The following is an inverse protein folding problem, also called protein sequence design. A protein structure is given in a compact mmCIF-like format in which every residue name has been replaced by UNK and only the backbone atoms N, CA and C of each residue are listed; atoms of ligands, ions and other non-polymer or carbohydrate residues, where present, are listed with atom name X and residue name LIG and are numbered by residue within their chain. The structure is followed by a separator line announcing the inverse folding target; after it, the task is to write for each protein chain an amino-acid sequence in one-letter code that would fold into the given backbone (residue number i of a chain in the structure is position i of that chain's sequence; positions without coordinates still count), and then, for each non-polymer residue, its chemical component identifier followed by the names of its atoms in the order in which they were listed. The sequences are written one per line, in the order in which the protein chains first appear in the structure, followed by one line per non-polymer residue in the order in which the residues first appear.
data_IF_003346430413
#
_entry.id   IF_003346430413
#
_cell.length_a   1.000
_cell.length_b   1.000
_cell.length_c   1.000
_cell.angle_alpha   90.00
_cell.angle_beta   90.00
_cell.angle_gamma   90.00
#
_symmetry.space_group_name_H-M   'P 1'
#
loop_
_entity.id
_entity.type
_entity.pdbx_description
1 polymer ?
#
# COMPACT_ATOMS: atom_id res chain seq x y z
N UNK A 1 -8.59 6.33 -20.89
CA UNK A 1 -7.10 5.99 -21.35
C UNK A 1 -6.30 4.68 -21.12
N UNK A 2 -6.25 3.77 -21.57
CA UNK A 2 -4.98 2.80 -21.31
C UNK A 2 -4.08 2.72 -21.61
N UNK A 3 -3.25 3.16 -20.73
CA UNK A 3 -1.49 2.58 -21.28
C UNK A 3 -1.12 1.39 -21.01
N UNK A 4 -0.44 0.43 -21.76
CA UNK A 4 -0.13 -0.52 -21.41
C UNK A 4 1.54 -0.49 -22.25
N UNK A 5 2.40 -0.50 -21.57
CA UNK A 5 4.19 -0.30 -21.72
C UNK A 5 4.65 -1.92 -21.06
N UNK A 6 4.74 -2.88 -22.01
CA UNK A 6 4.97 -3.87 -22.12
C UNK A 6 6.74 -3.99 -21.23
N UNK A 7 7.02 -3.79 -19.74
CA UNK A 7 7.51 -4.44 -19.17
C UNK A 7 6.47 -5.41 -17.44
N UNK A 8 7.66 -5.95 -16.52
CA UNK A 8 7.04 -6.73 -15.68
C UNK A 8 5.79 -6.10 -15.00
N UNK A 9 5.24 -5.02 -14.98
CA UNK A 9 4.34 -4.37 -14.43
C UNK A 9 3.55 -3.30 -15.57
N UNK A 10 1.99 -4.14 -15.30
CA UNK A 10 1.16 -3.19 -16.24
C UNK A 10 0.53 -2.34 -15.24
N UNK A 11 0.54 -1.10 -15.80
CA UNK A 11 -0.34 0.03 -15.10
C UNK A 11 -1.73 0.41 -15.98
N UNK A 12 -3.05 0.74 -15.12
CA UNK A 12 -3.77 0.98 -15.75
C UNK A 12 -4.26 2.46 -15.10
N UNK A 13 -4.32 3.19 -15.67
CA UNK A 13 -4.73 4.19 -15.16
C UNK A 13 -6.25 4.66 -14.97
N UNK A 14 -7.33 4.84 -13.95
CA UNK A 14 -8.33 5.20 -14.04
C UNK A 14 -8.89 6.66 -13.43
N UNK A 15 -9.35 7.23 -14.22
CA UNK A 15 -9.67 8.82 -14.12
C UNK A 15 -11.40 8.78 -13.94
N UNK A 16 -11.77 9.75 -12.60
CA UNK A 16 -13.22 10.23 -12.77
C UNK A 16 -13.25 11.77 -12.59
N UNK A 17 -14.25 12.14 -13.38
CA UNK A 17 -14.37 13.63 -13.89
C UNK A 17 -15.64 13.82 -13.24
N UNK A 18 -15.02 14.69 -11.64
CA UNK A 18 -16.24 14.92 -11.27
C UNK A 18 -17.05 16.28 -11.38
N UNK A 19 -18.04 16.64 -11.82
CA UNK A 19 -18.99 17.40 -11.67
C UNK A 19 -19.55 18.22 -10.51
N UNK A 20 -19.07 18.17 -9.63
CA UNK A 20 -19.07 18.92 -8.57
C UNK A 20 -18.13 19.76 -8.48
N UNK A 21 -18.75 21.18 -8.23
CA UNK A 21 -18.08 22.50 -7.75
C UNK A 21 -16.53 22.72 -7.37
N UNK A 22 -15.91 21.43 -6.95
CA UNK A 22 -15.14 21.59 -6.39
C UNK A 22 -13.16 20.73 -7.37
N UNK A 23 -14.04 20.82 -8.69
CA UNK A 23 -13.13 20.79 -9.42
C UNK A 23 -11.41 19.92 -9.38
N UNK A 24 -11.18 19.12 -8.70
CA UNK A 24 -10.41 17.93 -8.59
C UNK A 24 -10.68 16.76 -9.35
N UNK A 25 -9.72 16.97 -10.39
CA UNK A 25 -9.43 15.78 -11.23
C UNK A 25 -9.21 14.47 -10.59
N UNK A 26 -9.74 13.84 -10.29
CA UNK A 26 -9.12 12.87 -9.07
C UNK A 26 -8.86 11.65 -10.13
N UNK A 27 -7.46 11.05 -10.43
CA UNK A 27 -7.06 10.27 -11.30
C UNK A 27 -6.43 9.21 -9.97
N UNK A 28 -6.34 7.70 -10.82
CA UNK A 28 -6.07 6.60 -9.70
C UNK A 28 -5.06 5.86 -10.69
N UNK A 29 -3.90 5.93 -10.60
CA UNK A 29 -2.85 4.66 -10.85
C UNK A 29 -2.98 3.26 -10.66
N UNK A 30 -3.43 2.04 -11.28
CA UNK A 30 -3.47 0.92 -10.44
C UNK A 30 -2.06 0.48 -10.72
N UNK A 31 -1.30 0.31 -10.11
CA UNK A 31 -0.13 -0.57 -10.77
C UNK A 31 0.03 -2.18 -10.02
N UNK A 32 -0.15 -2.87 -11.47
CA UNK A 32 -0.12 -4.51 -11.21
C UNK A 32 1.02 -5.39 -11.51
N UNK A 33 1.66 -6.07 -10.15
CA UNK A 33 3.13 -6.71 -10.86
C UNK A 33 3.07 -8.19 -9.96
N UNK A 34 4.17 -8.55 -9.80
CA UNK A 34 4.55 -9.59 -9.48
C UNK A 34 5.41 -8.95 -8.05
N UNK A 35 5.64 -10.00 -7.07
CA UNK A 35 6.57 -10.25 -5.93
C UNK A 35 6.77 -9.55 -4.72
N UNK A 36 6.99 -7.88 -5.24
CA UNK A 36 6.93 -6.53 -4.46
C UNK A 36 6.55 -5.43 -4.75
N UNK A 37 5.80 -4.48 -4.73
CA UNK A 37 5.68 -3.34 -5.75
C UNK A 37 6.65 -2.75 -5.81
N UNK A 38 6.89 -1.90 -7.62
CA UNK A 38 7.94 -1.31 -7.80
C UNK A 38 7.80 0.11 -7.20
N UNK A 39 8.84 0.26 -6.14
CA UNK A 39 9.16 1.75 -5.09
C UNK A 39 9.51 2.85 -5.91
N UNK A 40 10.30 2.19 -7.12
CA UNK A 40 10.82 3.73 -8.32
C UNK A 40 9.36 4.44 -9.11
N UNK A 41 8.94 3.66 -9.23
CA UNK A 41 7.60 3.72 -9.99
C UNK A 41 6.68 4.42 -9.34
N UNK A 42 6.32 4.02 -7.68
CA UNK A 42 5.98 4.20 -7.10
C UNK A 42 5.88 5.80 -6.61
N UNK A 43 7.08 6.24 -6.18
CA UNK A 43 7.69 7.34 -6.14
C UNK A 43 7.61 8.43 -7.13
N UNK A 44 7.90 7.92 -8.67
CA UNK A 44 7.72 8.61 -9.57
C UNK A 44 6.04 9.37 -9.87
N UNK A 45 5.18 8.38 -9.91
CA UNK A 45 3.85 8.66 -9.64
C UNK A 45 3.44 9.63 -8.51
N UNK A 46 4.21 9.42 -7.29
CA UNK A 46 3.94 10.27 -6.17
C UNK A 46 4.64 11.82 -6.87
N UNK A 47 5.75 11.95 -6.88
CA UNK A 47 6.27 13.06 -7.45
C UNK A 47 5.35 13.94 -8.39
N UNK A 48 5.05 13.16 -9.40
CA UNK A 48 3.77 13.51 -10.66
C UNK A 48 2.69 14.07 -9.72
N UNK A 49 2.21 13.91 -8.90
CA UNK A 49 0.48 14.14 -8.38
C UNK A 49 -0.47 13.10 -8.18
N UNK A 50 -0.12 11.84 -9.04
CA UNK A 50 -0.24 10.85 -9.24
C UNK A 50 -0.78 10.00 -7.92
N UNK A 51 -2.51 9.88 -7.57
CA UNK A 51 -2.79 8.83 -6.39
C UNK A 51 -2.41 7.25 -7.09
N UNK A 52 -2.13 6.39 -6.54
CA UNK A 52 -1.45 5.02 -7.22
C UNK A 52 -2.25 3.96 -5.93
N UNK A 53 -2.62 2.54 -6.26
CA UNK A 53 -2.92 1.59 -6.18
C UNK A 53 -1.99 0.72 -6.61
N UNK A 54 -0.74 -0.03 -5.76
CA UNK A 54 -0.18 -0.93 -6.13
C UNK A 54 -1.32 -2.39 -5.69
N UNK A 55 -1.01 -3.27 -6.58
CA UNK A 55 -1.27 -4.71 -6.61
C UNK A 55 -0.81 -5.87 -7.49
N UNK A 56 0.08 -6.93 -6.20
CA UNK A 56 0.87 -7.44 -6.05
C UNK A 56 0.75 -8.73 -5.75
N UNK A 57 1.02 -9.75 -6.65
CA UNK A 57 0.33 -11.33 -6.72
C UNK A 57 1.82 -11.97 -6.42
N UNK A 58 1.56 -13.17 -5.43
CA UNK A 58 2.75 -13.98 -5.18
C UNK A 58 1.97 -15.45 -5.56
N UNK A 59 2.02 -16.20 -6.45
CA UNK A 59 1.10 -17.20 -6.65
C UNK A 59 -0.17 -17.45 -5.97
N UNK A 60 -0.71 -17.92 -4.69
CA UNK A 60 -2.49 -17.93 -4.29
C UNK A 60 -2.65 -17.00 -3.13
N UNK A 61 -1.44 -15.77 -3.31
CA UNK A 61 -1.84 -14.51 -2.16
C UNK A 61 -1.68 -13.64 -3.34
N UNK A 62 -1.99 -12.51 -2.93
CA UNK A 62 -2.19 -11.34 -3.53
C UNK A 62 -2.31 -9.84 -2.56
N UNK A 63 -1.60 -8.65 -2.56
CA UNK A 63 -1.66 -7.62 -2.01
C UNK A 63 -1.88 -6.52 -2.62
N UNK A 64 -3.21 -6.07 -2.23
CA UNK A 64 -3.78 -4.26 -2.84
C UNK A 64 -3.50 -3.27 -1.89
N UNK A 65 -2.76 -2.25 -2.08
CA UNK A 65 -2.51 -0.97 -1.48
C UNK A 65 -0.89 -1.16 -0.89
N UNK A 66 -0.39 0.13 -0.07
CA UNK A 66 -1.68 0.80 0.50
C UNK A 66 -2.12 2.09 -0.51
N UNK A 67 -3.02 2.74 -0.57
CA UNK A 67 -3.74 3.37 -1.55
C UNK A 67 -2.66 4.42 -1.08
N UNK A 68 -1.73 5.10 -1.84
CA UNK A 68 -1.23 6.64 -1.77
C UNK A 68 -1.92 7.35 -2.43
N UNK A 69 -2.51 8.08 -1.88
CA UNK A 69 -3.25 9.64 -2.25
C UNK A 69 -2.22 10.66 -2.87
N UNK A 70 -2.12 11.33 -3.67
CA UNK A 70 -1.32 12.30 -4.05
C UNK A 70 -1.92 13.69 -2.98
N UNK A 71 -2.91 13.68 -2.11
CA UNK A 71 -3.57 14.52 -1.50
C UNK A 71 -3.72 14.87 0.05
N UNK A 72 -2.94 14.17 0.55
CA UNK A 72 -3.01 13.79 1.84
C UNK A 72 -1.27 13.74 2.00
N UNK A 73 -1.45 14.16 3.52
CA UNK A 73 -0.35 14.45 4.54
C UNK A 73 -0.63 13.91 5.95
N UNK A 74 0.21 13.26 6.60
CA UNK A 74 1.02 12.61 6.23
C UNK A 74 0.46 11.27 5.17
N UNK A 75 1.88 10.84 4.37
CA UNK A 75 1.42 9.53 3.53
C UNK A 75 2.26 8.54 3.63
N UNK A 76 1.49 7.17 4.51
CA UNK A 76 2.40 6.28 4.07
C UNK A 76 2.46 5.85 2.66
N UNK A 77 3.50 5.99 2.01
CA UNK A 77 4.07 4.73 0.84
C UNK A 77 4.67 3.72 1.01
N UNK A 78 4.34 3.54 -0.23
CA UNK A 78 5.08 1.97 -0.54
C UNK A 78 6.08 1.57 0.14
N UNK A 79 7.16 2.70 -0.17
CA UNK A 79 8.63 2.51 0.47
C UNK A 79 8.41 2.10 1.85
N UNK A 80 7.51 3.09 2.98
CA UNK A 80 7.42 2.91 4.07
C UNK A 80 6.71 1.37 4.39
N UNK A 81 6.07 1.06 3.66
CA UNK A 81 5.83 -0.65 4.11
C UNK A 81 6.61 -1.72 3.99
N UNK A 82 7.68 -1.73 2.30
CA UNK A 82 8.73 -2.72 2.45
C UNK A 82 10.09 -2.54 3.32
N UNK A 83 10.73 -0.98 3.72
CA UNK A 83 11.30 -0.67 5.01
C UNK A 83 10.34 -1.59 6.43
N UNK A 84 9.43 -1.45 6.64
CA UNK A 84 8.58 -2.38 7.53
C UNK A 84 8.27 -3.32 7.67
N UNK A 85 8.72 -4.08 6.46
CA UNK A 85 9.18 -5.32 5.98
C UNK A 85 10.15 -6.12 6.25
N UNK A 86 11.14 -4.93 5.95
CA UNK A 86 12.62 -5.09 6.07
C UNK A 86 12.88 -5.26 7.62
N UNK A 87 12.68 -4.26 8.13
CA UNK A 87 12.84 -4.23 9.70
C UNK A 87 12.11 -5.41 10.25
N UNK A 88 10.89 -6.06 9.54
CA UNK A 88 10.62 -7.38 10.27
C UNK A 88 10.89 -8.63 9.91
N UNK A 89 11.99 -8.82 8.44
CA UNK A 89 12.81 -9.65 8.29
C UNK A 89 13.70 -9.37 7.17
N UNK A 90 15.06 -9.46 7.92
CA UNK A 90 16.24 -9.38 7.23
C UNK A 90 16.33 -9.83 6.02
N UNK A 91 16.23 -10.64 5.49
CA UNK A 91 15.72 -11.67 4.01
C UNK A 91 15.34 -10.63 3.30
N UNK A 92 13.91 -9.86 3.44
CA UNK A 92 12.85 -9.24 2.68
C UNK A 92 13.43 -9.10 1.45
N UNK A 93 14.55 -8.06 1.34
CA UNK A 93 15.23 -7.59 0.32
C UNK A 93 15.77 -8.57 -0.36
N UNK A 94 16.15 -9.75 -0.26
CA UNK A 94 16.95 -10.97 -0.80
C UNK A 94 15.30 -11.40 -1.95
N UNK A 95 14.45 -11.50 -1.20
CA UNK A 95 13.14 -12.50 -1.41
C UNK A 95 12.60 -11.56 -2.65
N UNK A 96 12.31 -10.15 -2.32
CA UNK A 96 12.22 -9.30 -3.40
C UNK A 96 12.87 -9.28 -4.73
N UNK A 97 14.26 -9.16 -4.76
CA UNK A 97 14.72 -9.16 -5.96
C UNK A 97 14.88 -10.45 -6.69
N UNK A 98 14.74 -11.55 -5.76
CA UNK A 98 14.48 -13.52 -6.28
C UNK A 98 12.92 -13.10 -7.57
N UNK A 99 12.05 -12.46 -6.40
CA UNK A 99 10.44 -12.53 -6.76
C UNK A 99 10.44 -11.73 -8.25
N UNK A 100 11.43 -10.63 -8.34
CA UNK A 100 10.97 -9.86 -9.28
C UNK A 100 11.76 -10.15 -10.58
N UNK A 101 12.75 -10.68 -10.25
CA UNK A 101 14.34 -10.99 -11.55
C UNK A 101 13.69 -12.40 -12.26
N UNK A 102 12.69 -12.85 -11.67
CA UNK A 102 11.90 -14.66 -12.67
C UNK A 102 10.85 -14.47 -13.32
N UNK A 103 11.20 -14.25 -14.88
CA UNK A 103 9.63 -14.29 -15.67
C UNK A 103 8.63 -15.41 -15.40
N UNK A 104 9.43 -16.48 -14.78
CA UNK A 104 8.37 -17.66 -14.55
C UNK A 104 7.66 -16.99 -13.59
N UNK A 105 8.01 -16.66 -12.02
CA UNK A 105 7.28 -15.78 -10.97
C UNK A 105 6.27 -14.67 -11.17
N UNK A 106 6.60 -14.12 -12.76
CA UNK A 106 6.02 -13.13 -13.03
C UNK A 106 4.49 -14.02 -13.51
N UNK A 107 4.64 -14.51 -14.77
CA UNK A 107 3.45 -15.71 -15.02
C UNK A 107 2.67 -16.37 -14.17
N UNK A 108 3.01 -17.01 -13.17
CA UNK A 108 2.86 -17.77 -11.71
C UNK A 108 2.25 -16.61 -10.59
N UNK A 109 2.37 -15.27 -10.89
CA UNK A 109 1.86 -13.90 -9.84
C UNK A 109 0.36 -14.25 -9.20
N UNK A 110 -0.40 -14.47 -10.07
CA UNK A 110 -1.90 -14.82 -9.83
C UNK A 110 -2.62 -15.73 -10.44
N UNK A 111 -2.69 -16.47 -9.16
CA UNK A 111 -3.42 -17.81 -9.12
C UNK A 111 -4.59 -17.81 -9.86
N UNK A 112 -5.29 -18.30 -10.40
CA UNK A 112 -6.98 -18.68 -11.27
C UNK A 112 -7.41 -18.13 -9.98
N UNK A 113 -7.54 -19.20 -8.60
CA UNK A 113 -8.63 -18.98 -7.47
C UNK A 113 -8.48 -17.56 -6.30
N UNK A 114 -7.21 -17.04 -6.58
CA UNK A 114 -6.92 -15.52 -6.09
C UNK A 114 -7.80 -14.07 -6.46
N UNK A 115 -7.27 -14.36 -7.92
CA UNK A 115 -7.61 -13.05 -9.10
C UNK A 115 -8.73 -12.92 -9.34
N UNK A 116 -10.48 -13.37 -9.05
CA UNK A 116 -11.37 -12.96 -9.26
C UNK A 116 -11.86 -11.88 -7.18
N UNK A 117 -11.26 -12.39 -6.73
CA UNK A 117 -11.10 -11.56 -5.37
C UNK A 117 -10.06 -10.44 -5.77
N UNK A 118 -9.06 -10.40 -6.28
CA UNK A 118 -7.84 -9.17 -6.07
C UNK A 118 -9.00 -8.22 -6.91
N UNK A 119 -9.29 -8.72 -7.86
CA UNK A 119 -9.71 -8.05 -8.96
C UNK A 119 -11.12 -6.83 -8.01
N UNK A 120 -12.32 -7.71 -7.45
CA UNK A 120 -13.08 -7.48 -6.72
C UNK A 120 -12.70 -6.06 -5.83
N UNK A 121 -11.46 -6.48 -4.96
CA UNK A 121 -11.11 -6.14 -3.46
C UNK A 121 -10.71 -4.28 -4.70
N UNK A 122 -9.74 -4.50 -5.72
CA UNK A 122 -8.90 -3.39 -6.38
C UNK A 122 -10.31 -2.56 -6.94
N UNK A 123 -11.58 -2.93 -7.74
CA UNK A 123 -12.47 -2.15 -8.29
C UNK A 123 -12.94 -1.13 -7.12
N UNK A 124 -13.49 -2.34 -5.89
CA UNK A 124 -14.14 -1.53 -4.76
C UNK A 124 -12.85 -0.40 -3.74
N UNK A 125 -11.77 -0.44 -3.80
CA UNK A 125 -10.90 0.24 -3.28
C UNK A 125 -10.85 1.71 -4.38
N UNK A 126 -10.42 1.12 -5.69
CA UNK A 126 -10.29 2.17 -6.70
C UNK A 126 -11.87 3.50 -6.84
N UNK A 127 -12.67 2.96 -6.80
CA UNK A 127 -13.95 3.56 -6.87
C UNK A 127 -14.30 4.55 -5.68
N UNK A 128 -13.85 3.52 -4.42
CA UNK A 128 -14.06 4.65 -3.32
C UNK A 128 -13.26 5.70 -3.24
N UNK A 129 -11.85 5.32 -3.76
CA UNK A 129 -11.30 6.91 -3.74
C UNK A 129 -11.38 7.62 -5.25
N UNK A 130 -11.93 7.43 -5.83
CA UNK A 130 -12.65 8.26 -7.18
C UNK A 130 -13.95 8.76 -6.55
N UNK A 131 -14.73 8.27 -5.90
CA UNK A 131 -16.05 9.21 -5.02
C UNK A 131 -15.61 9.89 -4.03
N UNK A 132 -14.22 9.80 -3.66
CA UNK A 132 -13.67 10.53 -2.68
C UNK A 132 -14.34 10.06 -0.79
N UNK A 133 -14.29 8.87 -1.02
CA UNK A 133 -14.33 8.26 0.03
C UNK A 133 -12.67 8.06 0.62
N UNK A 134 -12.74 8.41 1.88
CA UNK A 134 -10.90 8.70 2.36
C UNK A 134 -10.61 7.15 2.93
N UNK A 135 -9.74 6.35 2.24
CA UNK A 135 -9.35 5.48 2.94
C UNK A 135 -8.60 5.73 4.33
N UNK A 136 -8.09 4.78 4.91
CA UNK A 136 -7.28 4.91 6.19
C UNK A 136 -5.92 4.91 5.80
N UNK A 137 -4.56 6.06 5.57
CA UNK A 137 -3.38 5.85 5.15
C UNK A 137 -2.86 4.70 5.38
N UNK A 138 -2.11 3.84 4.67
CA UNK A 138 -1.08 2.62 4.93
C UNK A 138 -1.46 0.97 5.03
N UNK A 139 -3.20 1.48 4.41
CA UNK A 139 -3.89 0.06 4.72
C UNK A 139 -3.25 -0.93 3.43
N UNK A 140 -2.75 -2.21 3.46
CA UNK A 140 -3.01 -3.31 2.93
C UNK A 140 -3.56 -4.41 3.02
N UNK A 141 -4.44 -4.51 1.91
CA UNK A 141 -5.39 -5.85 2.16
C UNK A 141 -5.12 -6.91 1.46
N UNK A 142 -4.25 -8.17 2.15
CA UNK A 142 -3.79 -9.58 1.93
C UNK A 142 -4.70 -10.61 1.66
N UNK A 143 -4.87 -10.60 0.48
CA UNK A 143 -5.77 -11.72 -0.39
C UNK A 143 -5.36 -13.28 -0.29
N UNK A 144 -6.00 -14.09 -0.19
CA UNK A 144 -5.57 -15.70 -0.34
C UNK A 144 -6.99 -16.72 -0.54
N UNK A 145 -5.84 -17.57 -0.79
CA UNK A 145 -6.84 -18.76 -1.76
C UNK A 145 -6.41 -20.03 -0.98
N UNK A 146 -6.63 -21.22 -1.17
CA UNK A 146 -8.28 -21.66 -1.58
C UNK A 146 -9.49 -20.91 -1.05
N UNK A 147 -9.68 -20.69 0.57
CA UNK A 147 -10.71 -20.48 1.07
C UNK A 147 -10.52 -18.79 0.99
N UNK A 148 -11.40 -17.77 0.30
CA UNK A 148 -11.53 -16.22 0.38
C UNK A 148 -11.18 -15.66 2.16
N UNK A 149 -9.93 -15.04 1.70
CA UNK A 149 -9.39 -14.45 2.80
C UNK A 149 -9.04 -13.15 2.52
N UNK A 150 -9.52 -12.32 3.29
CA UNK A 150 -9.23 -10.54 3.13
C UNK A 150 -8.11 -10.56 4.77
N UNK A 151 -7.37 -10.68 4.83
CA UNK A 151 -6.33 -9.81 6.16
C UNK A 151 -6.19 -8.78 6.26
N UNK A 152 -6.44 -7.83 6.80
CA UNK A 152 -5.89 -6.26 6.99
C UNK A 152 -5.03 -5.58 7.91
N UNK A 153 -3.75 -5.21 7.70
CA UNK A 153 -3.01 -4.19 7.71
C UNK A 153 -2.91 -3.19 7.82
N UNK A 154 -2.58 -2.06 8.75
CA UNK A 154 -2.08 -0.99 8.85
C UNK A 154 -0.44 -0.55 8.83
N UNK A 155 -0.04 0.30 8.55
CA UNK A 155 1.26 0.18 8.47
C UNK A 155 1.26 1.97 8.91
N UNK A 156 2.47 1.89 9.93
CA UNK A 156 2.73 3.84 9.67
C UNK A 156 3.58 4.25 8.90
N UNK A 157 3.72 5.32 8.86
CA UNK A 157 4.96 5.95 8.53
C UNK A 157 6.44 5.93 8.87
N UNK A 158 7.14 5.43 8.08
CA UNK A 158 8.33 4.60 8.05
C UNK A 158 9.56 5.74 8.46
N UNK A 159 9.85 5.55 10.21
CA UNK A 159 10.81 6.43 10.20
C UNK A 159 12.06 7.34 8.81
N UNK A 160 12.64 6.29 9.09
CA UNK A 160 13.99 5.91 7.48
C UNK A 160 13.33 6.51 6.22
N UNK A 161 12.15 6.36 6.68
CA UNK A 161 11.40 6.96 4.72
C UNK A 161 11.59 8.65 4.59
N UNK A 162 11.95 8.95 3.51
CA UNK A 162 12.22 10.18 2.87
C UNK A 162 10.36 10.99 2.50
N UNK A 163 9.64 10.03 2.70
CA UNK A 163 8.20 10.40 1.93
C UNK A 163 7.83 11.35 3.00
N UNK A 164 8.11 11.51 4.50
CA UNK A 164 7.96 12.25 5.13
C UNK A 164 8.46 13.19 5.42
N UNK A 165 8.22 14.42 5.25
CA UNK A 165 8.59 15.81 5.58
C UNK A 165 9.77 15.97 6.76
N UNK A 166 11.02 16.12 6.86
CA UNK A 166 11.73 16.22 7.43
C UNK A 166 11.65 16.54 8.97
N UNK A 167 11.19 15.91 10.03
CA UNK A 167 10.84 16.24 11.21
C UNK A 167 12.09 17.26 11.92
N UNK A 168 11.41 18.23 11.62
CA UNK A 168 12.40 19.32 12.54
C UNK A 168 12.46 18.41 13.65
N UNK A 169 13.76 18.41 14.10
CA UNK A 169 14.84 17.70 15.21
C UNK A 169 14.21 18.36 16.69
N UNK A 170 12.47 18.05 16.98
CA UNK A 170 12.12 18.50 18.20
C UNK A 170 12.68 17.64 18.92
N UNK A 171 12.96 18.35 20.70
CA UNK A 171 13.92 17.65 21.32
C UNK A 171 13.43 16.14 21.93
N UNK A 172 14.35 15.31 22.71
CA UNK A 172 14.01 14.07 22.71
C UNK A 172 13.07 13.84 24.11
N UNK A 173 11.65 14.50 24.22
CA UNK A 173 10.70 14.13 25.32
C UNK A 173 10.68 12.97 25.36
N UNK A 174 11.64 12.72 26.64
CA UNK A 174 11.24 10.91 27.31
C UNK A 174 9.87 11.02 27.50
N UNK A 175 9.11 10.12 27.04
CA UNK A 175 7.97 9.64 27.20
C UNK A 175 8.05 9.18 29.46
N UNK A 176 7.31 9.93 29.91
CA UNK A 176 7.02 9.06 31.25
C UNK A 176 6.56 7.79 31.35
N UNK A 177 7.11 6.75 31.64
CA UNK A 177 6.61 5.90 31.90
C UNK A 177 5.37 5.02 32.58
N UNK A 178 4.09 5.17 32.36
CA UNK A 178 3.07 5.17 33.53
C UNK A 178 3.58 3.87 34.06
N UNK A 179 3.58 3.78 35.25
CA UNK A 179 3.81 2.58 35.96
C UNK A 179 2.51 2.73 36.48
N UNK A 180 1.20 1.31 36.07
CA UNK A 180 0.62 1.29 36.75
C UNK A 180 0.31 0.39 37.89
N UNK A 181 0.48 1.27 38.76
CA UNK A 181 0.34 0.17 40.33
C UNK A 181 -1.30 0.19 40.63
N UNK A 182 -2.00 -0.65 40.25
CA UNK A 182 -3.44 -1.37 40.03
C UNK A 182 -3.43 -1.15 41.89
N UNK A 183 -3.37 -0.55 42.87
CA UNK A 183 -4.19 -0.74 43.97
C UNK A 183 -5.54 -1.24 43.92
N UNK A 184 -5.61 -2.13 44.46
CA UNK A 184 -6.98 -3.05 45.10
C UNK A 184 -7.23 -2.14 45.75
N UNK A 185 -8.83 -1.68 46.23
CA UNK A 185 -9.00 -1.60 47.06
C UNK A 185 -10.42 -2.28 47.31
N UNK A 186 -9.97 -3.69 48.53
CA UNK A 186 -10.80 -4.42 48.72
C UNK A 186 -11.47 -3.90 49.99
N UNK A 187 -12.00 -3.14 50.85
CA UNK A 187 -12.62 -4.06 52.06
C UNK A 187 -13.95 -2.50 51.79
N UNK A 188 -14.69 -2.87 52.44
CA UNK A 188 -16.20 -2.20 53.33
C UNK A 188 -17.44 -2.49 52.57
#
# INVERSE_FOLDING_TARGET
MIAAHGTADEVLTLAAHDQSHTGADRRLAVIVGAGSPDTALSDALREAGFSHLPVVGAGDRVTVGPLVASTRSPVVCVRCVELHRADLDPFWPTVVDQSTSSPAAAAAAFSAGVTPLAIAVTVMVSLSHLEGISLPSGVTLDLSAPWPRIDYRQWPAHPSCRCQPARAAGPTGILPHHDGSLRETMAQ
#
